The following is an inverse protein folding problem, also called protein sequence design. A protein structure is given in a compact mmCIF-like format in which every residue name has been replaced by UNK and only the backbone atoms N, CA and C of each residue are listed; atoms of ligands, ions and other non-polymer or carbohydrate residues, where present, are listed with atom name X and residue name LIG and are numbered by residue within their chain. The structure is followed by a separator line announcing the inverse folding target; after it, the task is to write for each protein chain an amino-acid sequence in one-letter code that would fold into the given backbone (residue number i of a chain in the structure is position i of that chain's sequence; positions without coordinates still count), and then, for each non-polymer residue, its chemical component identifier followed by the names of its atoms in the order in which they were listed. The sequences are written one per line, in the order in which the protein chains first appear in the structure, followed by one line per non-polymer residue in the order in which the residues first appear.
data_IF_871072879769
#
_entry.id   IF_871072879769
#
_cell.length_a   1.000
_cell.length_b   1.000
_cell.length_c   1.000
_cell.angle_alpha   90.00
_cell.angle_beta   90.00
_cell.angle_gamma   90.00
#
_symmetry.space_group_name_H-M   'P 1'
#
loop_
_entity.id
_entity.type
_entity.pdbx_description
1 polymer ?
#
# COMPACT_ATOMS: atom_id res chain seq x y z
N UNK A 1 -14.50 -22.28 -5.49
CA UNK A 1 -13.83 -20.87 -4.28
C UNK A 1 -13.82 -20.00 -4.89
N UNK A 2 -14.10 -18.18 -4.13
CA UNK A 2 -14.04 -17.13 -4.30
C UNK A 2 -12.63 -16.93 -4.85
N UNK A 3 -12.48 -16.39 -6.19
CA UNK A 3 -11.21 -15.96 -6.86
C UNK A 3 -10.32 -14.69 -5.66
N UNK A 4 -9.57 -14.88 -5.62
CA UNK A 4 -8.82 -13.89 -4.46
C UNK A 4 -9.08 -12.09 -5.56
N UNK A 5 -8.74 -11.21 -4.98
CA UNK A 5 -8.80 -10.18 -5.57
C UNK A 5 -7.92 -9.62 -4.84
N UNK A 6 -6.83 -8.39 -5.95
CA UNK A 6 -5.93 -7.76 -5.56
C UNK A 6 -6.14 -6.19 -5.92
N UNK A 7 -5.69 -5.06 -4.67
CA UNK A 7 -6.02 -4.17 -4.78
C UNK A 7 -4.82 -3.38 -4.95
N UNK A 8 -4.44 -2.61 -5.31
CA UNK A 8 -3.25 -1.67 -5.88
C UNK A 8 -3.29 -0.33 -5.81
N UNK A 9 -2.18 0.18 -5.29
CA UNK A 9 -2.58 2.00 -5.36
C UNK A 9 -0.76 2.17 -5.81
N UNK A 10 -0.96 3.25 -6.46
CA UNK A 10 0.16 3.93 -7.30
C UNK A 10 0.44 3.47 -7.97
N UNK A 11 -0.44 2.55 -9.16
CA UNK A 11 -0.15 1.77 -9.90
C UNK A 11 0.40 2.72 -11.68
N UNK A 12 -0.15 3.69 -11.57
CA UNK A 12 0.72 4.36 -12.51
C UNK A 12 2.25 5.39 -12.04
N UNK A 13 2.20 4.70 -10.93
CA UNK A 13 4.04 5.55 -10.24
C UNK A 13 4.75 4.11 -10.92
N UNK A 14 6.18 5.10 -10.53
CA UNK A 14 7.41 4.23 -11.11
C UNK A 14 7.69 2.44 -10.61
N UNK A 15 7.57 2.85 -9.29
CA UNK A 15 7.47 1.26 -8.30
C UNK A 15 6.26 0.25 -8.39
N UNK A 16 4.83 1.03 -8.17
CA UNK A 16 3.30 0.51 -8.61
C UNK A 16 3.27 0.16 -9.98
N UNK A 17 3.96 0.65 -11.24
CA UNK A 17 3.64 0.58 -12.81
C UNK A 17 4.72 -0.83 -12.58
N UNK A 18 5.62 -0.78 -12.25
CA UNK A 18 6.73 -1.82 -12.33
C UNK A 18 6.18 -3.02 -11.86
N UNK A 19 5.79 -3.43 -10.91
CA UNK A 19 4.99 -4.07 -9.74
C UNK A 19 3.64 -4.98 -10.74
N UNK A 20 2.70 -3.77 -11.26
CA UNK A 20 1.94 -3.99 -12.06
C UNK A 20 2.22 -5.05 -13.54
N UNK A 21 3.14 -4.04 -14.06
CA UNK A 21 3.90 -5.30 -15.47
C UNK A 21 4.19 -6.96 -14.54
N UNK A 22 4.51 -6.68 -13.74
CA UNK A 22 5.22 -7.99 -13.03
C UNK A 22 4.00 -8.73 -12.90
N UNK A 23 2.92 -8.19 -12.55
CA UNK A 23 1.58 -9.26 -12.05
C UNK A 23 1.23 -9.59 -13.27
N UNK A 24 0.92 -8.71 -14.34
CA UNK A 24 0.14 -8.83 -15.65
C UNK A 24 1.21 -9.75 -16.78
N UNK A 25 1.96 -9.86 -16.62
CA UNK A 25 3.23 -10.65 -17.32
C UNK A 25 3.16 -12.05 -16.65
N UNK A 26 2.81 -12.46 -15.88
CA UNK A 26 2.85 -13.58 -15.00
C UNK A 26 0.81 -14.38 -15.26
N UNK A 27 1.21 -15.49 -15.81
CA UNK A 27 0.07 -16.53 -16.27
C UNK A 27 -0.93 -16.67 -14.81
N UNK A 28 -0.24 -16.97 -13.44
CA UNK A 28 -0.96 -17.39 -12.22
C UNK A 28 -1.43 -15.75 -12.03
N UNK A 29 -0.76 -14.81 -12.22
CA UNK A 29 -1.35 -13.84 -11.32
C UNK A 29 -2.68 -13.20 -11.87
N UNK A 30 -2.11 -12.98 -12.92
CA UNK A 30 -3.19 -12.08 -14.35
C UNK A 30 -4.77 -12.49 -14.04
N UNK A 31 -4.94 -13.88 -13.78
CA UNK A 31 -6.27 -14.08 -13.31
C UNK A 31 -7.18 -13.58 -12.24
N UNK A 32 -6.10 -13.44 -11.41
CA UNK A 32 -6.88 -12.50 -9.90
C UNK A 32 -7.53 -11.42 -10.86
N UNK A 33 -8.62 -10.54 -10.14
CA UNK A 33 -9.81 -9.18 -10.18
C UNK A 33 -8.27 -7.95 -9.89
N UNK A 34 -8.26 -7.39 -10.53
CA UNK A 34 -7.07 -6.45 -10.16
C UNK A 34 -7.87 -4.81 -10.21
N UNK A 35 -7.91 -4.23 -8.47
CA UNK A 35 -8.34 -2.97 -8.87
C UNK A 35 -7.29 -2.00 -8.50
N UNK A 36 -7.16 -1.21 -9.37
CA UNK A 36 -5.91 0.59 -8.85
C UNK A 36 -6.55 1.01 -8.75
N UNK A 37 -6.20 2.04 -7.17
CA UNK A 37 -7.00 3.25 -7.01
C UNK A 37 -6.18 4.43 -8.07
N UNK A 38 -6.64 4.78 -8.51
CA UNK A 38 -6.63 6.13 -8.94
C UNK A 38 -7.02 7.58 -8.23
N UNK A 39 -6.48 8.86 -8.67
CA UNK A 39 -6.88 10.11 -8.52
C UNK A 39 -7.20 10.79 -9.54
N UNK A 40 -6.60 10.87 -10.71
CA UNK A 40 -7.31 11.47 -11.95
C UNK A 40 -8.00 10.77 -13.11
N UNK A 41 -8.23 11.09 -13.81
CA UNK A 41 -9.10 10.76 -15.11
C UNK A 41 -7.97 10.14 -16.34
N UNK A 42 -6.60 11.27 -16.62
CA UNK A 42 -5.65 10.48 -16.89
C UNK A 42 -4.66 9.38 -16.32
N UNK A 43 -4.89 8.79 -15.26
CA UNK A 43 -4.38 7.99 -14.88
C UNK A 43 -5.06 6.81 -14.49
N UNK A 44 -6.81 6.80 -14.76
CA UNK A 44 -7.88 6.03 -15.34
C UNK A 44 -7.64 5.31 -16.90
N UNK A 45 -7.39 6.18 -17.39
CA UNK A 45 -7.20 6.15 -19.27
C UNK A 45 -5.82 5.39 -19.33
N UNK A 46 -4.78 5.62 -19.03
CA UNK A 46 -3.18 4.82 -18.86
C UNK A 46 -3.62 3.37 -18.52
N UNK A 47 -4.61 3.04 -17.80
CA UNK A 47 -4.90 2.10 -16.91
C UNK A 47 -5.75 1.00 -17.89
N UNK A 48 -6.82 1.90 -18.43
CA UNK A 48 -8.21 0.76 -19.15
C UNK A 48 -8.16 0.41 -19.94
N UNK A 49 -6.88 -0.43 -20.76
CA UNK A 49 -6.46 -1.41 -21.82
C UNK A 49 -5.77 -2.42 -20.94
N UNK A 50 -5.86 -2.30 -19.72
CA UNK A 50 -5.33 -3.80 -19.14
C UNK A 50 -6.26 -4.46 -18.74
N UNK A 51 -6.21 -5.72 -18.19
CA UNK A 51 -7.14 -6.59 -17.66
C UNK A 51 -7.29 -6.12 -15.88
N UNK A 52 -7.86 -5.02 -15.66
CA UNK A 52 -7.93 -4.68 -14.30
C UNK A 52 -8.71 -3.06 -14.12
N UNK A 53 -9.17 -3.12 -12.82
CA UNK A 53 -10.26 -1.72 -12.75
C UNK A 53 -9.81 -1.04 -11.81
N UNK A 54 -9.93 0.39 -13.15
CA UNK A 54 -9.57 1.78 -11.97
C UNK A 54 -10.45 2.00 -10.92
N UNK A 55 -10.32 2.17 -9.99
CA UNK A 55 -11.47 2.85 -8.94
C UNK A 55 -10.88 4.47 -8.61
N UNK A 56 -11.64 5.15 -8.73
CA UNK A 56 -11.29 6.71 -8.48
C UNK A 56 -11.77 6.50 -6.40
N UNK A 57 -10.15 7.37 -6.17
CA UNK A 57 -10.39 8.11 -4.91
C UNK A 57 -10.02 9.24 -4.38
N UNK A 58 -10.30 9.89 -3.48
CA UNK A 58 -10.01 11.12 -3.10
C UNK A 58 -8.39 11.28 -2.84
N UNK A 59 -7.81 10.87 -1.83
CA UNK A 59 -6.59 10.99 -1.34
C UNK A 59 -6.16 9.92 -0.53
N UNK A 60 -5.28 9.67 0.36
CA UNK A 60 -4.65 8.83 1.64
C UNK A 60 -5.26 9.42 2.60
N UNK A 61 -5.49 10.43 2.96
CA UNK A 61 -6.46 10.76 3.87
C UNK A 61 -7.93 9.96 4.01
N UNK A 62 -8.73 9.78 3.16
CA UNK A 62 -9.72 10.05 3.24
C UNK A 62 -9.86 7.90 3.56
N UNK A 63 -10.05 7.66 5.05
CA UNK A 63 -9.46 6.31 5.79
C UNK A 63 -10.58 5.24 5.57
N UNK A 64 -11.81 6.15 5.80
CA UNK A 64 -12.84 5.17 5.75
C UNK A 64 -13.29 4.68 3.86
N UNK A 65 -12.94 5.37 3.35
CA UNK A 65 -12.94 4.54 2.02
C UNK A 65 -12.04 3.42 1.73
N UNK A 66 -10.81 3.91 2.27
CA UNK A 66 -9.47 2.98 2.28
C UNK A 66 -9.73 1.70 3.10
N UNK A 67 -10.36 2.03 4.03
CA UNK A 67 -11.22 0.76 4.58
C UNK A 67 -12.12 0.00 4.52
N UNK A 68 -12.61 0.61 3.65
CA UNK A 68 -14.14 0.16 2.89
C UNK A 68 -13.87 -0.99 1.81
N UNK A 69 -13.02 -0.39 1.00
CA UNK A 69 -12.20 -0.68 -0.48
C UNK A 69 -11.27 -2.04 0.22
N UNK A 70 -10.64 -2.23 1.01
CA UNK A 70 -9.96 -2.65 1.55
C UNK A 70 -10.15 -4.07 1.93
N UNK A 71 -11.89 -4.17 2.70
CA UNK A 71 -12.78 -4.73 2.87
C UNK A 71 -12.88 -5.95 1.83
N UNK A 72 -13.32 -5.38 0.66
CA UNK A 72 -13.88 -6.35 -0.17
C UNK A 72 -12.16 -6.92 -1.18
N UNK A 73 -11.11 -7.09 -0.39
CA UNK A 73 -10.07 -7.31 -1.48
C UNK A 73 -9.63 -8.47 -0.39
N UNK A 74 -8.83 -9.61 -1.19
CA UNK A 74 -7.98 -10.23 -0.27
C UNK A 74 -6.27 -9.85 -0.15
N UNK A 75 -5.70 -9.22 -0.79
CA UNK A 75 -4.58 -8.98 -0.94
C UNK A 75 -4.26 -7.29 -1.34
N UNK A 76 -3.61 -6.54 -1.02
CA UNK A 76 -3.78 -5.16 -0.88
C UNK A 76 -1.42 -4.85 -0.70
N UNK A 77 -1.53 -4.41 -2.09
CA UNK A 77 -0.13 -3.83 -2.77
C UNK A 77 -0.25 -2.48 -2.74
N UNK A 78 0.40 -1.82 -1.25
CA UNK A 78 0.72 0.07 -1.38
C UNK A 78 1.69 0.09 -1.55
N UNK A 79 1.94 0.70 -3.19
CA UNK A 79 3.39 1.68 -3.78
C UNK A 79 2.67 2.80 -3.73
N UNK A 80 1.88 3.46 -2.88
CA UNK A 80 1.23 4.76 -3.34
C UNK A 80 2.54 5.84 -2.53
N UNK A 81 2.41 5.54 -0.43
CA UNK A 81 3.46 6.56 -0.09
C UNK A 81 3.72 5.74 1.05
N UNK A 82 5.22 5.39 1.61
CA UNK A 82 5.90 4.58 2.59
C UNK A 82 6.12 4.92 3.77
N UNK A 83 5.39 6.36 4.12
CA UNK A 83 5.33 7.52 5.14
C UNK A 83 3.75 7.63 5.60
N UNK A 84 2.53 7.02 5.30
CA UNK A 84 1.36 7.57 5.51
C UNK A 84 0.45 6.41 6.06
N UNK A 85 1.08 6.93 7.57
CA UNK A 85 0.39 6.03 8.66
C UNK A 85 -0.63 5.61 8.22
N UNK A 86 -1.91 6.82 8.31
CA UNK A 86 -3.68 6.76 8.42
C UNK A 86 -3.81 5.49 7.10
N UNK A 87 -3.41 5.41 6.24
CA UNK A 87 -3.92 4.84 4.83
C UNK A 87 -3.05 3.60 5.84
N UNK A 88 -2.06 2.96 5.73
CA UNK A 88 -1.64 1.84 6.05
C UNK A 88 -2.21 0.90 7.23
N UNK A 89 -2.71 2.25 8.36
CA UNK A 89 -3.97 1.55 9.02
C UNK A 89 -4.89 1.43 8.67
N UNK A 90 -5.46 1.95 7.47
CA UNK A 90 -7.38 1.88 7.04
C UNK A 90 -6.92 0.31 6.45
N UNK A 91 -6.11 0.41 5.42
CA UNK A 91 -5.84 -0.89 4.48
C UNK A 91 -5.94 -2.34 5.16
N UNK A 92 -4.88 -2.16 6.71
CA UNK A 92 -4.96 -3.21 7.20
C UNK A 92 -6.29 -3.58 8.34
N UNK A 93 -7.03 -2.47 8.60
CA UNK A 93 -8.16 -2.35 9.07
C UNK A 93 -9.14 -3.65 8.50
N UNK A 94 -9.03 -2.93 7.37
CA UNK A 94 -9.93 -3.16 6.08
C UNK A 94 -9.80 -5.02 5.49
N UNK A 95 -8.41 -5.20 5.58
CA UNK A 95 -8.05 -6.59 5.40
C UNK A 95 -8.69 -7.40 6.53
N UNK A 96 -8.54 -6.63 7.67
CA UNK A 96 -8.92 -7.35 8.89
C UNK A 96 -10.41 -7.70 9.30
N UNK A 97 -11.46 -6.95 8.77
CA UNK A 97 -12.60 -7.10 8.43
C UNK A 97 -12.98 -8.12 7.12
N UNK A 98 -11.95 -8.24 5.99
CA UNK A 98 -12.10 -9.41 5.23
C UNK A 98 -11.93 -10.78 5.64
N UNK A 99 -10.98 -10.92 6.70
CA UNK A 99 -10.28 -12.20 6.84
C UNK A 99 -11.30 -12.54 7.81
N UNK A 100 -11.96 -11.71 8.95
CA UNK A 100 -13.02 -11.83 9.82
C UNK A 100 -13.96 -12.42 9.03
N UNK A 101 -14.62 -11.78 7.93
CA UNK A 101 -16.23 -12.01 7.25
C UNK A 101 -15.95 -13.21 6.50
N UNK A 102 -14.79 -13.24 5.93
CA UNK A 102 -14.68 -14.74 4.63
C UNK A 102 -13.69 -16.35 5.77
N UNK A 103 -13.03 -16.04 6.32
CA UNK A 103 -12.07 -17.03 6.97
C UNK A 103 -11.46 -17.30 5.79
N UNK A 104 -10.82 -16.36 5.22
CA UNK A 104 -9.59 -17.14 4.53
C UNK A 104 -8.26 -15.89 5.10
N UNK A 105 -6.90 -16.41 4.79
CA UNK A 105 -6.05 -15.50 4.51
C UNK A 105 -6.12 -14.37 3.68
N UNK A 106 -5.82 -12.54 4.51
CA UNK A 106 -5.26 -11.97 3.45
C UNK A 106 -3.44 -11.31 3.90
N UNK A 107 -3.67 -10.64 2.60
CA UNK A 107 -1.94 -10.08 2.77
C UNK A 107 -1.70 -8.18 2.71
N UNK A 108 -0.80 -7.73 3.33
CA UNK A 108 -0.70 -6.67 3.52
C UNK A 108 0.82 -6.70 2.59
N UNK A 109 0.94 -5.76 1.60
CA UNK A 109 2.32 -5.65 1.05
C UNK A 109 2.71 -4.47 0.98
N UNK A 110 3.71 -3.72 2.08
CA UNK A 110 3.51 -1.99 1.97
C UNK A 110 5.23 -2.17 0.98
N UNK A 111 5.12 -0.95 0.53
CA UNK A 111 6.03 -0.55 0.13
C UNK A 111 7.39 0.43 0.84
N UNK A 112 8.06 0.14 1.89
CA UNK A 112 8.37 1.27 2.55
C UNK A 112 9.82 1.49 2.16
N UNK A 113 10.85 2.65 2.71
CA UNK A 113 12.16 2.34 2.57
C UNK A 113 12.98 2.64 4.05
N UNK A 114 14.13 2.90 3.97
CA UNK A 114 14.92 3.18 4.87
C UNK A 114 15.04 4.80 5.35
N UNK A 115 14.70 5.19 4.52
CA UNK A 115 14.45 7.09 4.44
C UNK A 115 13.45 7.12 5.33
N UNK A 116 12.47 6.06 5.94
CA UNK A 116 11.16 6.38 7.21
C UNK A 116 12.06 6.83 8.23
N UNK A 117 13.45 6.19 8.43
CA UNK A 117 13.86 7.08 9.79
C UNK A 117 15.43 7.16 9.56
N UNK A 118 14.91 8.17 8.49
CA UNK A 118 16.56 9.19 7.87
C UNK A 118 16.10 10.47 8.73
N UNK A 119 17.49 10.89 9.44
CA UNK A 119 17.52 12.24 9.87
C UNK A 119 16.64 12.81 9.00
N UNK A 120 16.49 14.41 9.25
CA UNK A 120 16.11 15.42 8.35
C UNK A 120 17.02 17.22 8.72
N UNK A 121 17.84 16.87 8.27
CA UNK A 121 18.63 18.02 8.75
C UNK A 121 18.45 19.04 7.90
N UNK A 122 17.45 19.09 7.13
CA UNK A 122 17.15 20.68 6.32
C UNK A 122 15.81 20.93 6.94
N UNK A 123 14.73 20.46 7.48
CA UNK A 123 14.04 20.87 8.40
C UNK A 123 14.23 21.11 9.86
N UNK A 124 15.85 20.52 10.34
CA UNK A 124 15.69 20.43 11.50
C UNK A 124 14.95 19.50 12.26
N UNK A 125 14.31 18.56 11.73
CA UNK A 125 13.52 17.42 12.54
C UNK A 125 14.08 16.69 12.34
N UNK A 126 13.80 15.60 13.88
CA UNK A 126 15.42 14.83 13.81
C UNK A 126 16.37 14.64 12.87
N UNK A 127 16.91 15.52 14.07
CA UNK A 127 18.83 15.08 13.61
C UNK A 127 18.84 14.35 14.65
N UNK A 128 19.81 12.78 13.73
CA UNK A 128 20.14 11.70 14.51
C UNK A 128 21.21 11.54 14.17
N UNK A 129 22.26 11.18 15.43
CA UNK A 129 23.84 10.42 15.08
C UNK A 129 23.81 9.16 15.10
N UNK A 130 22.89 8.00 15.35
CA UNK A 130 23.01 7.25 15.61
C UNK A 130 22.70 6.43 14.12
N UNK A 131 23.81 5.67 14.31
CA UNK A 131 23.65 4.44 12.81
C UNK A 131 23.50 3.48 13.22
N UNK A 132 22.08 3.07 12.45
CA UNK A 132 21.43 1.75 12.75
C UNK A 132 22.14 0.42 12.12
N UNK A 133 21.62 -0.38 12.21
CA UNK A 133 22.03 -2.24 12.67
C UNK A 133 20.87 -2.66 12.28
N UNK A 134 20.33 -3.69 11.58
CA UNK A 134 19.57 -5.00 10.96
C UNK A 134 19.70 -5.55 12.63
N UNK A 135 20.81 -5.56 13.05
CA UNK A 135 20.85 -6.20 14.73
C UNK A 135 20.53 -5.13 16.03
N UNK A 136 20.00 -4.23 15.41
CA UNK A 136 19.42 -3.13 16.68
C UNK A 136 17.65 -3.39 16.91
N UNK A 137 17.11 -2.80 17.76
CA UNK A 137 15.62 -3.09 18.13
C UNK A 137 15.36 -1.76 17.43
N UNK A 138 15.01 -1.77 16.17
CA UNK A 138 14.54 -0.42 15.30
C UNK A 138 13.59 -0.41 15.30
N UNK A 139 12.49 -1.58 15.67
CA UNK A 139 11.07 -1.13 15.76
C UNK A 139 10.78 -0.25 17.01
N UNK A 140 11.37 -0.22 18.72
CA UNK A 140 11.24 0.46 19.72
C UNK A 140 11.98 1.57 19.34
N UNK A 141 12.57 1.73 18.85
CA UNK A 141 13.36 3.39 18.05
C UNK A 141 11.97 3.94 17.46
N UNK A 142 11.58 3.49 16.40
CA UNK A 142 10.68 3.81 15.33
C UNK A 142 9.21 4.45 16.14
N UNK A 143 8.88 3.44 17.57
CA UNK A 143 7.43 3.79 18.34
C UNK A 143 8.36 4.59 18.87
N UNK A 144 8.94 5.04 19.60
CA UNK A 144 9.18 6.25 20.17
C UNK A 144 9.58 7.29 19.49
N UNK A 145 10.24 7.38 18.49
CA UNK A 145 9.80 8.59 17.42
C UNK A 145 8.61 9.05 16.65
N UNK A 146 7.73 8.18 16.63
CA UNK A 146 6.45 7.78 15.84
C UNK A 146 5.30 8.45 17.01
N UNK A 147 5.81 8.61 18.13
CA UNK A 147 4.73 8.50 19.26
C UNK A 147 4.12 9.91 19.22
N UNK A 148 3.72 10.40 18.13
CA UNK A 148 3.01 11.95 18.46
C UNK A 148 1.97 12.17 17.50
#
# INVERSE_FOLDING_TARGET
METQRILITGATGYVGGSVLTTILANPFLVKFPITALVRTQAQASTLSSLPMTPLFFKNLDDTDFLTEVASAHDIVIHTANGYHVPSAQAFIRGLAQRKWKTRREVHYIHNSGSSNFRDRPVSKAYIETKVFSDKDDVYVYEKMREKN
#
